data_IF_569689731300
#
_entry.id   IF_569689731300
#
_cell.length_a   1.000
_cell.length_b   1.000
_cell.length_c   1.000
_cell.angle_alpha   90.00
_cell.angle_beta   90.00
_cell.angle_gamma   90.00
#
_symmetry.space_group_name_H-M   'P 1'
#
loop_
_entity.id
_entity.type
_entity.pdbx_description
1 polymer ?
#
# COMPACT_ATOMS: atom_id res chain seq x y z
N UNK A 1 32.98 -50.61 -11.14
CA UNK A 1 31.97 -49.85 -10.42
C UNK A 1 30.84 -50.02 -11.84
N UNK A 2 29.95 -50.55 -11.97
CA UNK A 2 28.85 -50.44 -12.94
C UNK A 2 27.38 -49.18 -12.25
N UNK A 3 27.29 -48.23 -13.13
CA UNK A 3 26.45 -47.24 -12.84
C UNK A 3 25.07 -47.93 -13.54
N UNK A 4 24.09 -48.35 -12.20
CA UNK A 4 23.04 -48.61 -12.69
C UNK A 4 22.18 -47.95 -13.38
N UNK A 5 21.59 -48.16 -14.35
CA UNK A 5 20.82 -46.79 -15.15
C UNK A 5 19.27 -46.95 -14.27
N UNK A 6 18.91 -47.76 -13.69
CA UNK A 6 17.74 -47.13 -13.31
C UNK A 6 18.59 -46.11 -11.45
N UNK A 7 19.18 -46.13 -10.92
CA UNK A 7 19.92 -44.84 -9.96
C UNK A 7 19.79 -44.18 -10.94
N UNK A 8 20.14 -43.67 -12.02
CA UNK A 8 19.98 -42.05 -12.49
C UNK A 8 18.79 -41.90 -13.04
N UNK A 9 18.11 -42.57 -13.17
CA UNK A 9 16.59 -42.60 -13.78
C UNK A 9 15.70 -42.06 -12.89
N UNK A 10 15.98 -42.42 -11.64
CA UNK A 10 15.15 -42.37 -10.30
C UNK A 10 15.55 -41.07 -9.73
N UNK A 11 16.75 -40.82 -9.72
CA UNK A 11 17.29 -39.51 -9.11
C UNK A 11 17.19 -38.27 -10.31
N UNK A 12 17.13 -38.39 -11.55
CA UNK A 12 16.14 -37.32 -12.46
C UNK A 12 14.65 -37.23 -12.48
N UNK A 13 14.17 -38.01 -12.32
CA UNK A 13 12.77 -38.16 -11.78
C UNK A 13 12.14 -37.67 -10.58
N UNK A 14 13.19 -37.99 -9.80
CA UNK A 14 12.69 -37.17 -7.73
C UNK A 14 13.26 -35.30 -8.45
N UNK A 15 14.44 -35.23 -9.04
CA UNK A 15 14.49 -33.71 -9.76
C UNK A 15 13.72 -32.85 -10.02
N UNK A 16 13.11 -33.47 -10.85
CA UNK A 16 12.04 -32.70 -11.90
C UNK A 16 10.83 -32.17 -10.73
N UNK A 17 10.03 -33.12 -9.92
CA UNK A 17 9.29 -32.71 -8.99
C UNK A 17 9.80 -31.41 -8.54
N UNK A 18 10.81 -31.00 -7.92
CA UNK A 18 11.17 -29.90 -7.45
C UNK A 18 11.37 -28.21 -8.10
N UNK A 19 10.83 -28.83 -9.50
CA UNK A 19 11.32 -27.37 -10.21
C UNK A 19 9.58 -26.90 -10.56
N UNK A 20 8.50 -26.75 -9.71
CA UNK A 20 7.14 -26.64 -9.59
C UNK A 20 6.56 -25.65 -8.21
N UNK A 21 7.36 -25.20 -7.27
CA UNK A 21 7.09 -24.63 -6.33
C UNK A 21 7.49 -23.32 -6.62
N UNK A 22 6.76 -22.70 -7.55
CA UNK A 22 6.06 -20.99 -7.79
C UNK A 22 5.09 -21.01 -6.85
N UNK A 23 5.08 -21.03 -5.44
CA UNK A 23 4.06 -20.80 -4.86
C UNK A 23 3.55 -19.10 -4.74
N UNK A 24 2.68 -18.37 -5.02
CA UNK A 24 2.10 -16.72 -5.17
C UNK A 24 1.78 -16.80 -4.06
N UNK A 25 2.63 -15.78 -3.44
CA UNK A 25 1.91 -15.00 -2.12
C UNK A 25 0.85 -14.06 -2.58
N UNK A 26 0.07 -14.88 -2.21
CA UNK A 26 -0.97 -13.49 -2.44
C UNK A 26 -1.29 -12.38 -1.29
N UNK A 27 -0.59 -11.33 -1.02
CA UNK A 27 -0.45 -10.45 -0.57
C UNK A 27 -2.23 -9.81 -0.90
N UNK A 28 -2.73 -9.45 0.45
CA UNK A 28 -4.17 -8.92 0.57
C UNK A 28 -4.08 -7.02 0.11
N UNK A 29 -4.26 -6.92 -1.09
CA UNK A 29 -4.56 -5.65 -1.78
C UNK A 29 -5.55 -4.67 -0.97
N UNK A 30 -5.22 -3.52 -1.19
CA UNK A 30 -6.14 -2.44 -0.83
C UNK A 30 -7.53 -2.43 -1.87
N UNK A 31 -8.85 -2.33 -1.48
CA UNK A 31 -10.06 -2.56 -1.99
C UNK A 31 -9.90 -1.23 -3.22
N UNK A 32 -9.79 -1.28 -4.53
CA UNK A 32 -9.87 -0.11 -5.44
C UNK A 32 -10.67 0.89 -4.67
N UNK A 33 -10.43 2.30 -4.36
CA UNK A 33 -10.92 3.41 -4.21
C UNK A 33 -12.03 3.74 -4.95
N UNK A 34 -12.96 4.17 -4.83
CA UNK A 34 -14.15 4.47 -5.43
C UNK A 34 -14.08 6.37 -5.21
N UNK A 35 -13.54 7.12 -5.28
CA UNK A 35 -13.33 7.78 -4.28
C UNK A 35 -14.07 8.82 -5.56
N UNK A 36 -14.82 9.67 -5.47
CA UNK A 36 -15.28 10.47 -6.40
C UNK A 36 -15.20 12.21 -5.89
N UNK A 37 -14.75 13.21 -7.09
CA UNK A 37 -14.60 14.11 -7.48
C UNK A 37 -15.92 15.07 -6.58
N UNK A 38 -16.05 16.13 -5.25
CA UNK A 38 -16.92 16.63 -5.25
C UNK A 38 -17.74 17.90 -6.79
N UNK A 39 -18.62 18.80 -6.37
CA UNK A 39 -18.87 19.15 -7.54
C UNK A 39 -18.42 21.01 -6.83
N UNK A 40 -17.70 21.04 -7.71
CA UNK A 40 -16.48 22.76 -6.63
C UNK A 40 -17.95 23.80 -6.54
N UNK A 41 -18.73 23.88 -7.83
CA UNK A 41 -19.87 24.76 -7.84
C UNK A 41 -20.70 25.03 -6.57
N UNK A 42 -20.69 23.88 -6.32
CA UNK A 42 -21.75 24.23 -4.67
C UNK A 42 -21.26 24.11 -3.43
N UNK A 43 -20.07 23.70 -3.69
CA UNK A 43 -19.13 24.18 -2.26
C UNK A 43 -18.21 25.52 -2.03
N UNK A 44 -17.96 26.31 -0.79
CA UNK A 44 -17.40 26.94 -0.08
C UNK A 44 -16.62 26.50 0.51
N UNK A 45 -15.49 27.13 -0.10
CA UNK A 45 -14.11 26.92 1.66
C UNK A 45 -14.55 27.62 2.77
N UNK A 46 -14.90 27.05 3.80
CA UNK A 46 -14.82 27.85 5.28
C UNK A 46 -13.37 28.28 5.65
N UNK A 47 -12.65 27.60 5.22
CA UNK A 47 -11.04 27.78 5.76
C UNK A 47 -10.29 28.00 4.71
N UNK A 48 -8.71 28.95 4.88
CA UNK A 48 -8.20 29.30 3.98
C UNK A 48 -6.37 28.34 4.15
N UNK A 49 -6.72 27.31 5.45
CA UNK A 49 -5.64 26.06 5.19
C UNK A 49 -6.03 25.19 6.20
N UNK A 50 -5.68 24.08 5.35
CA UNK A 50 -5.80 22.64 6.31
C UNK A 50 -4.60 21.87 6.03
N UNK A 51 -4.33 21.13 7.71
CA UNK A 51 -3.37 20.24 6.90
C UNK A 51 -3.89 18.85 7.63
N UNK A 52 -2.76 17.63 6.52
CA UNK A 52 -3.51 16.22 7.09
C UNK A 52 -2.07 15.50 7.54
N UNK A 53 -2.55 15.54 8.68
CA UNK A 53 -1.30 14.81 9.50
C UNK A 53 -1.71 13.19 9.61
N UNK A 54 -0.77 12.68 9.23
CA UNK A 54 -0.48 10.55 9.01
C UNK A 54 0.39 10.74 10.28
N UNK A 55 -0.15 9.57 10.89
CA UNK A 55 0.71 9.03 11.98
C UNK A 55 1.36 7.64 11.41
N UNK A 56 2.68 7.53 11.54
CA UNK A 56 3.66 6.67 11.38
C UNK A 56 4.09 5.90 12.47
N UNK A 57 3.73 6.13 13.43
CA UNK A 57 4.44 5.51 14.76
C UNK A 57 3.90 4.06 14.81
N UNK A 58 5.27 3.33 15.50
CA UNK A 58 5.27 1.50 15.22
C UNK A 58 4.18 0.69 15.24
N UNK A 59 2.80 1.43 15.80
CA UNK A 59 1.76 0.71 15.63
C UNK A 59 0.88 0.38 14.38
N UNK A 60 1.39 1.88 13.86
CA UNK A 60 0.34 1.68 12.19
C UNK A 60 1.65 0.99 11.33
N UNK A 61 2.52 -0.08 12.00
CA UNK A 61 3.00 -1.07 11.03
C UNK A 61 2.08 -2.30 11.33
N UNK A 62 0.93 -2.70 11.80
CA UNK A 62 0.06 -3.71 12.55
C UNK A 62 -0.68 -3.57 11.16
N UNK A 63 -1.23 -4.60 10.79
CA UNK A 63 -2.17 -4.76 9.95
C UNK A 63 -3.67 -5.18 10.65
N UNK A 64 -4.33 -4.70 9.77
CA UNK A 64 -6.22 -4.89 10.05
C UNK A 64 -6.56 -5.63 8.40
N UNK A 65 -6.66 -6.88 8.58
CA UNK A 65 -7.34 -7.67 6.97
C UNK A 65 -6.09 -8.01 6.49
N UNK A 66 -4.69 -8.12 6.93
CA UNK A 66 -3.88 -7.97 6.31
C UNK A 66 -2.57 -7.07 5.36
N UNK A 67 -3.49 -5.79 5.81
CA UNK A 67 -3.06 -4.41 4.97
C UNK A 67 -2.87 -3.77 6.06
N UNK A 68 -1.57 -2.96 5.75
CA UNK A 68 -0.79 -2.19 7.33
C UNK A 68 -1.87 -1.35 7.26
N UNK A 69 -2.24 -0.96 8.42
CA UNK A 69 -3.04 0.35 9.32
C UNK A 69 -2.53 1.91 8.64
N UNK A 70 -1.20 2.03 7.81
CA UNK A 70 -0.52 3.11 7.41
C UNK A 70 -1.08 3.05 5.82
N UNK A 71 -0.95 2.67 5.29
CA UNK A 71 -1.50 2.13 3.75
C UNK A 71 -2.66 2.49 3.53
N UNK A 72 -3.99 2.03 4.69
CA UNK A 72 -5.44 2.32 4.80
C UNK A 72 -5.46 4.28 4.71
N UNK A 73 -4.47 4.57 5.91
CA UNK A 73 -4.86 5.93 6.19
C UNK A 73 -3.96 6.84 5.28
N UNK A 74 -3.16 5.97 4.27
CA UNK A 74 -2.61 6.79 2.84
C UNK A 74 -3.65 7.07 2.00
N UNK A 75 -4.05 5.63 1.99
CA UNK A 75 -5.97 5.92 1.30
C UNK A 75 -6.96 6.63 1.09
N UNK A 76 -7.01 6.98 2.79
CA UNK A 76 -7.92 7.75 3.05
C UNK A 76 -7.78 9.37 2.59
N UNK A 77 -6.03 9.71 2.78
CA UNK A 77 -5.59 10.86 2.62
C UNK A 77 -5.61 10.81 0.85
N UNK A 78 -5.17 9.73 0.34
CA UNK A 78 -5.64 10.42 -1.17
C UNK A 78 -6.89 10.31 -2.15
N UNK A 79 -8.06 9.68 -0.94
CA UNK A 79 -9.25 10.30 -2.37
C UNK A 79 -9.89 11.38 -0.94
N UNK A 80 -9.20 11.93 -0.25
CA UNK A 80 -9.51 13.34 0.13
C UNK A 80 -9.02 14.02 -1.02
N UNK A 81 -7.87 13.67 -1.89
CA UNK A 81 -7.03 14.56 -2.92
C UNK A 81 -7.78 14.62 -4.19
N UNK A 82 -8.56 13.83 -4.48
CA UNK A 82 -9.55 13.09 -5.41
C UNK A 82 -10.74 13.96 -5.36
N UNK A 83 -11.59 13.56 -4.11
CA UNK A 83 -12.46 14.05 -4.00
C UNK A 83 -12.91 15.50 -2.99
N UNK A 84 -11.70 16.46 -3.09
CA UNK A 84 -11.89 17.66 -2.64
C UNK A 84 -11.71 18.58 -3.70
N UNK A 85 -12.29 19.56 -4.12
CA UNK A 85 -11.83 20.53 -5.12
C UNK A 85 -11.23 21.51 -4.77
N UNK A 86 -10.41 22.12 -5.53
CA UNK A 86 -9.53 23.08 -5.16
C UNK A 86 -11.02 24.18 -4.78
N UNK A 87 -11.04 25.05 -3.78
CA UNK A 87 -11.78 25.67 -3.47
C UNK A 87 -10.87 27.29 -3.02
N UNK A 88 -9.52 27.05 -2.97
CA UNK A 88 -8.84 28.39 -2.80
C UNK A 88 -8.31 28.12 -1.43
N UNK A 89 -8.20 27.10 -0.80
CA UNK A 89 -7.76 26.78 0.16
C UNK A 89 -6.17 26.22 0.15
N UNK A 90 -5.30 26.51 0.73
CA UNK A 90 -4.07 25.77 0.83
C UNK A 90 -4.11 24.50 1.62
N UNK A 91 -3.72 23.03 1.12
CA UNK A 91 -3.94 21.91 1.62
C UNK A 91 -2.07 21.90 2.25
N UNK A 92 -2.00 20.90 3.16
CA UNK A 92 -0.84 20.00 3.66
C UNK A 92 -0.60 18.85 4.08
N UNK A 93 0.59 17.91 3.86
CA UNK A 93 0.69 16.80 4.48
C UNK A 93 1.30 16.28 5.33
N UNK A 94 1.56 16.01 6.83
CA UNK A 94 2.61 15.76 7.11
C UNK A 94 2.62 14.71 7.76
N UNK A 95 3.53 13.70 8.35
CA UNK A 95 3.79 12.52 8.43
C UNK A 95 4.62 12.87 10.45
N UNK A 96 3.75 12.03 11.00
CA UNK A 96 4.79 11.97 12.95
C UNK A 96 5.29 10.59 12.85
N UNK A 97 5.95 10.64 13.67
CA UNK A 97 6.54 8.91 14.20
C UNK A 97 7.31 8.20 13.12
N UNK A 98 7.61 8.61 12.01
CA UNK A 98 8.66 8.20 11.01
C UNK A 98 10.26 8.43 11.90
N UNK A 99 10.90 7.19 12.07
CA UNK A 99 12.43 7.43 12.13
C UNK A 99 13.28 7.47 11.45
N UNK A 100 13.27 8.88 11.19
CA UNK A 100 13.90 9.35 9.73
C UNK A 100 13.75 10.44 9.18
N UNK A 101 14.30 11.30 8.85
CA UNK A 101 13.77 12.35 7.90
C UNK A 101 13.36 11.72 6.62
N UNK A 102 11.88 11.35 6.04
CA UNK A 102 11.71 10.94 4.95
C UNK A 102 9.91 11.93 5.11
N UNK A 103 9.87 12.73 4.05
CA UNK A 103 8.78 12.80 3.30
C UNK A 103 7.62 13.62 4.45
N UNK A 104 8.03 15.47 4.16
CA UNK A 104 7.15 16.01 3.72
C UNK A 104 6.53 16.41 2.40
N UNK A 105 5.46 16.55 2.06
CA UNK A 105 4.81 16.54 0.83
C UNK A 105 3.68 17.97 0.78
N UNK A 106 3.89 18.93 0.25
CA UNK A 106 2.71 19.72 -0.10
C UNK A 106 1.24 19.21 -1.14
N UNK A 107 0.30 19.07 -0.86
CA UNK A 107 -0.50 18.50 -1.56
C UNK A 107 -1.39 19.42 -2.49
#
# INVERSE_FOLDING_TARGET
MRYHPWLKVGLTLFAVFFLFSCAPHHQPQLAKSTAKPLDGGNYTSKVDNFLVILDASSSMADRVNGIKKFDIAKQVASDMNVTLPGLGQNAGLRTLGLVGNKATAML
#
